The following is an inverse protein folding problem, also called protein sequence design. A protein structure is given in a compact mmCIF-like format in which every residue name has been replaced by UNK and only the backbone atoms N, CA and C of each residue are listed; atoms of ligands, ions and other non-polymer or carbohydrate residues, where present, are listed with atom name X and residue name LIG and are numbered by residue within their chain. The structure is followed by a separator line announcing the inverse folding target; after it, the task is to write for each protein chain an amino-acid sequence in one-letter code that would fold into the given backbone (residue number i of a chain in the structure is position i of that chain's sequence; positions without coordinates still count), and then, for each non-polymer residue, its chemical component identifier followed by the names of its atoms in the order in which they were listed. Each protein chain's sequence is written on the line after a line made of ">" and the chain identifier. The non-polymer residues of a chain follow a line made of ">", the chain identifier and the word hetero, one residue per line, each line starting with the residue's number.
data_IF_683814381121
#
_entry.id   IF_683814381121
#
_cell.length_a   1.000
_cell.length_b   1.000
_cell.length_c   1.000
_cell.angle_alpha   90.00
_cell.angle_beta   90.00
_cell.angle_gamma   90.00
#
_symmetry.space_group_name_H-M   'P 1'
#
loop_
_entity.id
_entity.type
_entity.pdbx_description
1 polymer ?
#
# COMPACT_ATOMS: atom_id res chain seq x y z
N UNK A 1 -38.84 7.18 19.41
CA UNK A 1 -37.43 6.65 18.99
C UNK A 1 -36.60 6.45 18.14
N UNK A 2 -35.71 7.29 17.70
CA UNK A 2 -35.15 7.30 16.60
C UNK A 2 -33.55 6.25 17.15
N UNK A 3 -33.44 5.46 15.69
CA UNK A 3 -32.21 4.64 16.51
C UNK A 3 -31.31 4.98 15.66
N UNK A 4 -30.30 5.78 16.15
CA UNK A 4 -28.94 6.60 15.55
C UNK A 4 -28.37 5.30 14.94
N UNK A 5 -28.15 5.20 13.86
CA UNK A 5 -26.99 4.47 12.85
C UNK A 5 -25.91 4.94 13.29
N UNK A 6 -25.01 4.01 14.14
CA UNK A 6 -23.36 4.49 14.64
C UNK A 6 -22.70 4.09 13.16
N UNK A 7 -22.03 4.66 11.88
CA UNK A 7 -21.20 4.25 10.87
C UNK A 7 -20.23 4.42 11.85
N UNK A 8 -19.46 3.21 12.10
CA UNK A 8 -18.30 2.75 12.05
C UNK A 8 -17.69 2.89 10.94
N UNK A 9 -16.81 4.62 10.64
CA UNK A 9 -16.24 5.03 10.00
C UNK A 9 -14.35 4.30 10.31
N UNK A 10 -14.09 3.43 9.81
CA UNK A 10 -12.98 2.34 9.71
C UNK A 10 -12.28 3.89 8.98
N UNK A 11 -10.57 3.81 10.03
CA UNK A 11 -9.87 5.15 9.31
C UNK A 11 -9.06 3.91 7.97
N UNK A 12 -9.27 5.05 7.26
CA UNK A 12 -8.61 4.49 5.98
C UNK A 12 -7.37 4.54 6.09
N UNK A 13 -6.59 3.52 6.23
CA UNK A 13 -5.07 3.41 5.88
C UNK A 13 -4.44 4.05 4.64
N UNK A 14 -4.10 5.11 4.52
CA UNK A 14 -3.50 6.21 3.59
C UNK A 14 -2.41 5.72 3.63
N UNK A 15 -1.53 5.40 2.38
CA UNK A 15 -0.22 5.35 1.97
C UNK A 15 0.51 6.86 1.84
N UNK A 16 1.37 6.92 2.31
CA UNK A 16 2.17 8.12 1.78
C UNK A 16 2.25 8.64 0.31
N UNK A 17 2.17 10.20 0.20
CA UNK A 17 2.38 10.55 -1.30
C UNK A 17 3.49 10.42 -1.89
N UNK A 18 4.62 10.01 -1.38
CA UNK A 18 5.95 9.41 -1.43
C UNK A 18 5.90 8.05 -2.66
N UNK A 19 5.33 7.21 -1.62
CA UNK A 19 4.94 5.66 -1.96
C UNK A 19 3.58 5.45 -2.97
N UNK A 20 2.62 6.49 -2.81
CA UNK A 20 1.83 6.14 -4.23
C UNK A 20 2.56 7.38 -5.40
N UNK A 21 2.94 8.26 -5.31
CA UNK A 21 3.96 8.45 -6.47
C UNK A 21 4.77 7.15 -7.29
N UNK A 22 5.53 6.84 -6.39
CA UNK A 22 6.61 5.07 -6.49
C UNK A 22 5.53 3.86 -7.60
N UNK A 23 4.32 4.09 -6.88
CA UNK A 23 3.48 3.03 -7.44
C UNK A 23 2.68 3.29 -8.15
N UNK A 24 2.53 4.62 -8.31
CA UNK A 24 2.15 4.96 -9.48
C UNK A 24 3.09 4.99 -10.85
N UNK A 25 4.58 5.05 -10.87
CA UNK A 25 5.22 4.54 -12.04
C UNK A 25 5.01 3.14 -12.69
N UNK A 26 5.57 3.19 -13.82
CA UNK A 26 5.49 1.99 -14.65
C UNK A 26 6.73 1.00 -13.77
N UNK A 27 6.51 -0.25 -13.41
CA UNK A 27 7.14 -1.52 -12.83
C UNK A 27 8.72 -1.17 -13.45
N UNK A 28 8.81 -1.10 -14.54
CA UNK A 28 10.44 -1.00 -15.14
C UNK A 28 10.99 0.12 -14.88
N UNK A 29 10.06 1.45 -14.64
CA UNK A 29 10.87 2.15 -13.90
C UNK A 29 11.31 2.47 -12.61
N UNK A 30 10.52 1.31 -11.67
CA UNK A 30 11.03 1.49 -10.38
C UNK A 30 12.55 1.34 -10.13
N UNK A 31 13.05 1.58 -8.81
CA UNK A 31 14.72 1.32 -8.30
C UNK A 31 14.51 0.76 -7.41
N UNK A 32 15.44 -0.18 -7.13
CA UNK A 32 15.32 -1.17 -5.76
C UNK A 32 14.67 -0.78 -4.85
N UNK A 33 15.77 0.92 -4.53
CA UNK A 33 15.42 1.40 -3.62
C UNK A 33 13.85 1.87 -3.29
N UNK A 34 13.32 2.38 -4.48
CA UNK A 34 11.90 2.78 -4.23
C UNK A 34 11.07 1.84 -4.21
N UNK A 35 11.42 0.07 -4.59
CA UNK A 35 10.91 -0.81 -4.22
C UNK A 35 10.58 -1.01 -2.56
N UNK A 36 12.09 -0.78 -1.80
CA UNK A 36 12.04 -1.11 -0.51
C UNK A 36 11.03 -0.02 0.32
N UNK A 37 10.82 1.11 -0.46
CA UNK A 37 10.45 2.44 0.43
C UNK A 37 8.74 1.79 0.29
N UNK A 38 8.66 1.33 -0.89
CA UNK A 38 6.77 1.01 -1.17
C UNK A 38 6.51 -0.64 -0.23
N UNK A 39 7.86 -1.09 -0.15
CA UNK A 39 7.47 -2.49 0.91
C UNK A 39 7.04 -1.65 2.34
N UNK A 40 8.07 -1.30 2.94
CA UNK A 40 7.73 -0.54 4.23
C UNK A 40 6.72 0.22 4.22
N UNK A 41 5.73 0.72 3.10
CA UNK A 41 4.86 1.69 3.50
C UNK A 41 3.88 0.80 3.47
N UNK A 42 3.88 -0.46 2.36
CA UNK A 42 3.33 -1.32 2.52
C UNK A 42 2.69 -1.90 3.61
N UNK A 43 3.50 -1.93 4.16
CA UNK A 43 3.74 -3.10 6.10
C UNK A 43 2.85 -2.15 6.91
N UNK A 44 3.40 -1.22 6.98
CA UNK A 44 2.71 0.11 7.75
C UNK A 44 1.51 0.51 7.24
N UNK A 45 0.74 0.39 6.09
CA UNK A 45 -0.83 0.80 5.53
C UNK A 45 -1.31 -0.43 5.62
N UNK A 46 -1.62 -1.70 5.33
CA UNK A 46 -2.15 -2.42 5.08
C UNK A 46 -1.52 -3.92 6.21
N UNK A 47 -1.83 -4.19 6.69
CA UNK A 47 -1.72 -5.08 7.82
C UNK A 47 -1.63 -6.89 7.27
N UNK A 48 -2.53 -7.22 6.17
CA UNK A 48 -2.40 -8.65 5.57
C UNK A 48 -1.39 -8.34 4.65
N UNK A 49 -0.31 -7.63 4.33
CA UNK A 49 0.58 -6.96 3.16
C UNK A 49 2.00 -7.61 4.14
N UNK A 50 1.98 -7.20 5.17
CA UNK A 50 3.13 -8.08 6.31
C UNK A 50 2.99 -9.18 6.94
N UNK A 51 1.56 -10.36 6.33
CA UNK A 51 1.80 -11.87 6.22
C UNK A 51 2.21 -12.76 4.79
N UNK A 52 2.71 -12.35 3.79
CA UNK A 52 3.35 -12.43 2.85
C UNK A 52 5.24 -12.87 3.13
N UNK A 53 5.50 -13.72 2.37
CA UNK A 53 6.77 -13.20 2.35
C UNK A 53 7.05 -12.64 2.32
N UNK A 54 8.66 -11.82 2.36
CA UNK A 54 9.73 -10.33 2.14
C UNK A 54 9.65 -11.13 0.08
N UNK A 55 10.31 -12.12 -0.16
CA UNK A 55 10.38 -12.44 -1.27
C UNK A 55 9.03 -12.05 -2.31
N UNK A 56 7.72 -12.33 -2.06
CA UNK A 56 6.48 -12.12 -2.43
C UNK A 56 5.87 -10.40 -2.25
N UNK A 57 6.52 -10.12 -1.70
CA UNK A 57 6.27 -8.64 -1.06
C UNK A 57 6.91 -7.50 -2.08
N UNK A 58 7.77 -8.03 -1.65
CA UNK A 58 9.20 -7.41 -3.02
C UNK A 58 8.53 -7.39 -4.40
N UNK A 59 8.13 -8.68 -5.05
CA UNK A 59 7.44 -8.95 -6.11
C UNK A 59 5.97 -7.78 -6.18
N UNK A 60 5.60 -7.87 -5.17
CA UNK A 60 4.19 -7.37 -5.43
C UNK A 60 4.46 -5.67 -5.55
N UNK A 61 5.28 -5.48 -5.17
CA UNK A 61 6.00 -3.92 -4.93
C UNK A 61 6.11 -3.28 -6.16
N UNK A 62 6.89 -4.83 -6.82
CA UNK A 62 7.39 -4.41 -7.93
C UNK A 62 6.77 -4.29 -8.94
N UNK A 63 5.75 -4.89 -9.16
CA UNK A 63 4.87 -5.12 -10.74
C UNK A 63 3.33 -4.42 -9.87
N UNK A 64 3.23 -4.40 -9.11
CA UNK A 64 1.93 -3.50 -8.62
C UNK A 64 1.42 -2.32 -9.03
N UNK A 65 0.54 -1.92 -9.83
CA UNK A 65 -0.14 -0.78 -10.17
C UNK A 65 -0.93 0.30 -9.17
N UNK A 66 -1.20 1.41 -8.76
CA UNK A 66 -2.08 1.88 -8.27
C UNK A 66 -2.70 2.68 -9.68
N UNK A 67 -3.90 1.72 -10.45
CA UNK A 67 -4.27 2.33 -11.46
C UNK A 67 -5.40 4.03 -10.66
N UNK A 68 -5.11 4.88 -11.25
CA UNK A 68 -5.71 6.34 -10.63
C UNK A 68 -7.04 6.89 -11.46
#
# INVERSE_FOLDING_TARGET
>A
MYATHVYHVFPQKVLSNEAKAIVSLYPSDRTDEQVKLVVLALNQTVDAFGEFSIRLQRSLASVGWYEK
#
